data_IF_799889575764
#
_entry.id   IF_799889575764
#
_cell.length_a   1.000
_cell.length_b   1.000
_cell.length_c   1.000
_cell.angle_alpha   90.00
_cell.angle_beta   90.00
_cell.angle_gamma   90.00
#
_symmetry.space_group_name_H-M   'P 1'
#
loop_
_entity.id
_entity.type
_entity.pdbx_description
1 polymer ?
#
# COMPACT_ATOMS: atom_id res chain seq x y z
N UNK A 1 -44.15 5.55 -80.10
CA UNK A 1 -45.25 4.75 -79.58
C UNK A 1 -44.43 4.02 -78.05
N UNK A 2 -44.73 4.64 -77.30
CA UNK A 2 -44.16 4.14 -75.46
C UNK A 2 -44.92 3.00 -75.32
N UNK A 3 -44.01 1.97 -75.43
CA UNK A 3 -43.76 0.38 -74.66
C UNK A 3 -44.41 0.76 -73.08
N UNK A 4 -45.92 0.75 -72.59
CA UNK A 4 -46.16 1.27 -71.67
C UNK A 4 -45.34 0.03 -70.16
N UNK A 5 -45.64 -0.99 -71.09
CA UNK A 5 -45.14 -2.78 -70.34
C UNK A 5 -43.60 -2.44 -70.01
N UNK A 6 -42.78 -1.78 -70.75
CA UNK A 6 -41.06 -1.67 -70.54
C UNK A 6 -40.89 -0.35 -69.30
N UNK A 7 -41.83 0.68 -69.43
CA UNK A 7 -41.69 1.51 -68.09
C UNK A 7 -42.12 0.94 -66.70
N UNK A 8 -43.10 0.08 -67.13
CA UNK A 8 -43.70 -0.40 -65.78
C UNK A 8 -42.55 -1.68 -65.17
N UNK A 9 -41.89 -2.23 -66.08
CA UNK A 9 -41.25 -3.08 -65.20
C UNK A 9 -39.62 -2.72 -64.85
N UNK A 10 -39.21 -1.70 -65.60
CA UNK A 10 -38.25 -0.95 -65.21
C UNK A 10 -38.44 -0.16 -63.58
N UNK A 11 -39.45 0.42 -63.49
CA UNK A 11 -39.87 1.26 -62.01
C UNK A 11 -40.24 -0.19 -61.43
N UNK A 12 -40.90 -1.03 -61.52
CA UNK A 12 -40.53 -2.15 -60.78
C UNK A 12 -39.17 -2.63 -60.04
N UNK A 13 -38.01 -2.67 -61.20
CA UNK A 13 -36.90 -3.25 -60.68
C UNK A 13 -36.41 -2.70 -60.48
N UNK A 14 -36.38 -1.00 -60.48
CA UNK A 14 -36.10 0.11 -59.89
C UNK A 14 -36.44 0.15 -57.92
N UNK A 15 -38.02 -0.30 -57.69
CA UNK A 15 -38.53 -0.73 -56.70
C UNK A 15 -38.32 -1.11 -55.76
N UNK A 16 -37.53 -2.73 -56.70
CA UNK A 16 -36.96 -3.58 -55.93
C UNK A 16 -35.82 -3.75 -55.88
N UNK A 17 -35.11 -2.91 -56.45
CA UNK A 17 -33.58 -2.54 -56.03
C UNK A 17 -33.49 -1.47 -55.10
N UNK A 18 -34.45 -0.78 -55.09
CA UNK A 18 -34.25 0.59 -53.92
C UNK A 18 -34.85 -0.59 -52.29
N UNK A 19 -36.26 -1.35 -52.60
CA UNK A 19 -36.67 -2.32 -51.54
C UNK A 19 -35.37 -3.01 -50.99
N UNK A 20 -34.01 -3.53 -51.48
CA UNK A 20 -33.12 -4.78 -51.33
C UNK A 20 -32.10 -4.05 -50.69
N UNK A 21 -31.89 -2.72 -51.55
CA UNK A 21 -31.05 -1.79 -50.84
C UNK A 21 -31.35 -1.10 -49.63
N UNK A 22 -32.75 -1.14 -48.73
CA UNK A 22 -33.06 -0.48 -47.47
C UNK A 22 -33.26 -1.47 -47.06
N UNK A 23 -33.47 -2.61 -46.96
CA UNK A 23 -33.63 -4.13 -46.23
C UNK A 23 -32.08 -4.31 -45.98
N UNK A 24 -31.27 -4.16 -46.35
CA UNK A 24 -29.78 -4.87 -46.34
C UNK A 24 -28.70 -3.55 -45.45
N UNK A 25 -28.07 -4.07 -44.10
CA UNK A 25 -27.10 -3.19 -43.29
C UNK A 25 -26.03 -3.93 -43.29
N UNK A 26 -24.79 -3.35 -42.92
CA UNK A 26 -23.73 -4.39 -42.64
C UNK A 26 -23.23 -3.84 -41.42
N UNK A 27 -23.05 -4.72 -39.85
CA UNK A 27 -22.48 -4.41 -38.83
C UNK A 27 -21.07 -4.97 -38.50
N UNK A 28 -20.30 -3.73 -38.30
CA UNK A 28 -18.71 -3.86 -38.44
C UNK A 28 -18.16 -4.57 -37.00
N UNK A 29 -17.07 -5.29 -36.74
CA UNK A 29 -16.52 -6.12 -36.08
C UNK A 29 -16.58 -5.27 -34.51
N UNK A 30 -16.29 -3.97 -34.64
CA UNK A 30 -16.14 -2.85 -33.73
C UNK A 30 -17.34 -2.70 -32.93
N UNK A 31 -18.41 -2.89 -33.68
CA UNK A 31 -19.54 -2.84 -33.55
C UNK A 31 -21.07 -3.58 -33.40
N UNK A 32 -21.64 -3.41 -32.50
CA UNK A 32 -23.17 -4.35 -32.29
C UNK A 32 -24.13 -3.08 -32.59
N UNK A 33 -24.92 -4.36 -33.21
CA UNK A 33 -26.35 -2.94 -33.96
C UNK A 33 -27.84 -3.83 -33.28
N UNK A 34 -28.23 -2.72 -32.40
CA UNK A 34 -29.38 -2.40 -31.77
C UNK A 34 -30.72 -2.57 -32.90
N UNK A 35 -31.08 -3.65 -33.40
CA UNK A 35 -32.72 -3.60 -33.98
C UNK A 35 -34.02 -3.33 -33.46
N UNK A 36 -34.13 -1.61 -33.66
CA UNK A 36 -35.64 -1.23 -32.94
C UNK A 36 -36.83 -1.39 -34.06
N UNK A 37 -37.66 -1.62 -33.37
CA UNK A 37 -39.09 -1.75 -34.08
C UNK A 37 -40.24 -0.45 -33.29
N UNK A 38 -40.46 0.38 -34.08
CA UNK A 38 -41.11 1.59 -33.97
C UNK A 38 -41.00 2.05 -31.81
N UNK A 39 -39.22 2.36 -32.29
CA UNK A 39 -38.89 2.36 -30.71
C UNK A 39 -38.34 1.57 -29.74
N UNK A 40 -38.96 0.48 -29.87
CA UNK A 40 -38.77 -0.86 -29.08
C UNK A 40 -37.41 -2.05 -29.48
N UNK A 41 -36.65 -2.26 -28.69
CA UNK A 41 -35.09 -2.80 -28.58
C UNK A 41 -36.23 -4.49 -29.13
N UNK A 42 -36.12 -5.08 -29.79
CA UNK A 42 -36.11 -6.48 -30.65
C UNK A 42 -35.21 -7.48 -30.49
N UNK A 43 -34.19 -6.55 -31.31
CA UNK A 43 -33.08 -7.39 -31.51
C UNK A 43 -31.85 -7.23 -31.66
N UNK A 44 -30.85 -7.80 -30.91
CA UNK A 44 -29.44 -7.24 -30.43
C UNK A 44 -28.58 -8.22 -31.51
N UNK A 45 -27.76 -7.63 -32.57
CA UNK A 45 -26.91 -8.23 -33.24
C UNK A 45 -25.57 -7.83 -33.31
N UNK A 46 -24.78 -9.03 -32.72
CA UNK A 46 -23.41 -9.13 -32.46
C UNK A 46 -22.11 -9.47 -33.41
N UNK A 47 -23.17 -10.24 -34.14
CA UNK A 47 -21.72 -10.52 -35.18
C UNK A 47 -22.14 -10.16 -36.72
N UNK A 48 -20.35 -10.08 -37.01
CA UNK A 48 -20.31 -8.66 -37.91
C UNK A 48 -20.45 -9.37 -39.28
N UNK A 49 -20.81 -8.44 -40.18
CA UNK A 49 -21.58 -9.42 -41.68
C UNK A 49 -23.01 -8.58 -41.75
N UNK A 50 -23.36 -9.26 -43.11
CA UNK A 50 -24.28 -8.48 -43.73
C UNK A 50 -25.80 -9.05 -43.36
N UNK A 51 -26.88 -7.88 -42.81
CA UNK A 51 -28.10 -8.51 -41.89
C UNK A 51 -29.07 -8.18 -42.55
N UNK A 52 -30.32 -8.41 -42.32
CA UNK A 52 -31.40 -7.64 -42.89
C UNK A 52 -32.00 -6.63 -41.53
N UNK A 53 -33.26 -5.81 -42.13
CA UNK A 53 -34.26 -5.54 -41.30
C UNK A 53 -35.14 -4.92 -42.33
N UNK A 54 -36.32 -4.84 -41.72
CA UNK A 54 -37.15 -4.48 -42.38
C UNK A 54 -37.30 -2.90 -42.93
N UNK A 55 -37.54 -2.55 -43.73
CA UNK A 55 -37.72 -0.93 -44.16
C UNK A 55 -38.86 -0.61 -43.61
N UNK A 56 -37.88 0.74 -43.68
CA UNK A 56 -39.30 1.79 -42.76
C UNK A 56 -40.15 1.64 -41.30
N UNK A 57 -39.37 0.22 -41.05
CA UNK A 57 -40.35 -0.26 -39.86
C UNK A 57 -39.34 -0.66 -38.69
N UNK A 58 -38.79 -0.37 -38.83
CA UNK A 58 -37.20 -0.88 -38.11
C UNK A 58 -36.09 -0.17 -38.42
N UNK A 59 -35.38 0.36 -36.98
CA UNK A 59 -34.58 1.43 -37.28
C UNK A 59 -33.21 0.76 -36.53
N UNK A 60 -31.99 0.89 -36.66
CA UNK A 60 -30.61 0.66 -36.82
C UNK A 60 -29.95 1.67 -35.57
N UNK A 61 -29.53 1.03 -34.37
CA UNK A 61 -29.09 2.01 -33.36
C UNK A 61 -27.27 1.04 -33.29
N UNK A 62 -25.79 1.87 -33.85
CA UNK A 62 -24.94 1.12 -33.72
C UNK A 62 -24.07 1.43 -32.60
N UNK A 63 -23.64 0.62 -31.54
CA UNK A 63 -23.09 0.35 -30.30
C UNK A 63 -21.75 0.23 -30.63
N UNK A 64 -20.64 0.81 -29.82
CA UNK A 64 -19.73 0.65 -29.85
C UNK A 64 -18.87 -0.96 -28.99
N UNK A 65 -18.56 -1.62 -29.48
CA UNK A 65 -17.86 -3.08 -28.47
C UNK A 65 -17.00 -2.94 -28.32
N UNK A 66 -15.95 -1.80 -28.44
CA UNK A 66 -14.72 -1.85 -28.32
C UNK A 66 -14.49 -0.77 -26.51
N UNK A 67 -13.34 -1.18 -25.94
CA UNK A 67 -13.44 -0.22 -24.99
C UNK A 67 -13.14 0.88 -24.99
N UNK A 68 -13.74 1.88 -23.98
CA UNK A 68 -14.20 2.80 -24.29
C UNK A 68 -13.51 3.69 -23.35
N UNK A 69 -13.37 4.89 -23.63
CA UNK A 69 -12.44 5.78 -22.65
C UNK A 69 -13.61 7.10 -21.48
N UNK A 70 -13.41 7.21 -20.80
CA UNK A 70 -14.31 8.55 -19.89
C UNK A 70 -13.19 9.06 -19.21
N UNK A 71 -13.15 10.35 -19.24
CA UNK A 71 -12.33 10.90 -18.67
C UNK A 71 -13.52 11.64 -17.52
N UNK A 72 -12.67 11.43 -16.76
CA UNK A 72 -13.78 12.32 -15.06
C UNK A 72 -13.52 13.56 -15.33
N UNK A 73 -14.18 14.85 -14.90
CA UNK A 73 -13.62 16.05 -14.75
C UNK A 73 -12.53 15.57 -13.01
N UNK A 74 -11.74 16.76 -13.13
CA UNK A 74 -10.64 17.01 -11.99
C UNK A 74 -11.44 17.17 -10.84
N UNK A 75 -11.51 17.04 -9.87
CA UNK A 75 -12.05 17.09 -8.56
C UNK A 75 -11.33 17.16 -7.34
N UNK A 76 -11.59 18.19 -6.41
CA UNK A 76 -11.35 17.58 -5.04
C UNK A 76 -11.26 16.67 -4.64
N UNK A 77 -10.61 15.96 -3.59
CA UNK A 77 -11.38 15.18 -2.53
C UNK A 77 -10.30 15.32 -1.26
N UNK A 78 -11.12 14.63 -0.12
CA UNK A 78 -10.84 14.70 1.00
C UNK A 78 -10.15 13.33 1.88
N UNK A 79 -8.88 12.88 1.76
CA UNK A 79 -8.49 12.06 2.67
C UNK A 79 -8.73 11.42 3.59
N UNK A 80 -8.57 10.77 4.60
CA UNK A 80 -8.76 10.18 6.04
C UNK A 80 -7.61 10.96 6.96
N UNK A 81 -6.94 11.47 6.32
CA UNK A 81 -5.84 12.53 7.01
C UNK A 81 -6.14 13.76 6.67
N UNK A 82 -7.47 14.23 6.59
CA UNK A 82 -7.79 15.69 6.19
C UNK A 82 -6.94 16.79 5.28
N UNK A 83 -6.51 15.81 4.20
CA UNK A 83 -5.53 16.21 3.37
C UNK A 83 -6.18 16.51 2.05
N UNK A 84 -6.34 18.01 2.08
CA UNK A 84 -7.13 17.94 0.21
C UNK A 84 -6.54 17.84 -0.93
N UNK A 85 -7.18 17.04 -1.86
CA UNK A 85 -5.87 15.90 -3.07
C UNK A 85 -6.80 16.60 -4.17
N UNK A 86 -6.62 17.08 -5.06
CA UNK A 86 -6.99 17.17 -6.72
C UNK A 86 -6.29 15.95 -7.21
N UNK A 87 -7.62 15.43 -7.60
CA UNK A 87 -7.35 14.04 -8.27
C UNK A 87 -8.21 14.03 -9.62
N UNK A 88 -6.98 13.63 -10.54
CA UNK A 88 -8.14 13.25 -12.15
C UNK A 88 -7.39 12.00 -12.38
N UNK A 89 -8.55 11.07 -12.85
CA UNK A 89 -9.06 10.07 -13.06
C UNK A 89 -9.72 9.58 -14.59
N UNK A 90 -9.16 8.79 -15.30
CA UNK A 90 -10.07 7.90 -15.99
C UNK A 90 -10.56 6.39 -15.69
N UNK A 91 -11.39 6.09 -16.62
CA UNK A 91 -12.02 5.05 -16.53
C UNK A 91 -12.17 4.30 -18.08
N UNK A 92 -11.84 3.22 -18.17
CA UNK A 92 -12.40 2.58 -19.26
C UNK A 92 -13.18 1.17 -18.68
N UNK A 93 -13.97 1.02 -20.35
CA UNK A 93 -15.54 0.74 -19.50
C UNK A 93 -16.08 0.08 -21.24
N UNK A 94 -16.71 -0.89 -21.09
CA UNK A 94 -17.10 -1.58 -22.19
C UNK A 94 -18.54 -1.57 -22.23
N UNK A 95 -19.15 -1.68 -23.31
CA UNK A 95 -20.69 -1.75 -23.27
C UNK A 95 -20.93 -3.14 -23.43
N UNK A 96 -20.92 -4.33 -22.45
CA UNK A 96 -21.27 -5.64 -22.60
C UNK A 96 -22.81 -5.96 -22.88
N UNK A 97 -23.94 -5.55 -22.54
CA UNK A 97 -25.34 -5.74 -22.75
C UNK A 97 -25.93 -4.59 -23.74
N UNK A 98 -25.79 -4.30 -24.89
CA UNK A 98 -26.75 -3.10 -25.51
C UNK A 98 -27.82 -3.34 -25.46
N UNK A 99 -28.87 -4.49 -24.94
CA UNK A 99 -30.31 -3.78 -24.81
C UNK A 99 -30.27 -2.95 -23.28
N UNK A 100 -29.88 -3.73 -22.38
CA UNK A 100 -29.82 -2.90 -21.03
C UNK A 100 -29.32 -1.42 -21.24
N UNK A 101 -28.24 -1.21 -21.70
CA UNK A 101 -27.67 -0.02 -22.35
C UNK A 101 -28.33 1.10 -22.81
N UNK A 102 -29.13 0.46 -23.96
CA UNK A 102 -30.28 1.24 -24.53
C UNK A 102 -31.90 1.59 -23.51
N UNK A 103 -32.03 0.67 -22.71
CA UNK A 103 -33.06 0.67 -21.66
C UNK A 103 -33.03 1.36 -21.18
N UNK A 104 -31.57 1.68 -20.14
CA UNK A 104 -31.18 2.16 -19.27
C UNK A 104 -31.04 3.68 -19.53
N UNK A 105 -30.10 4.11 -20.53
CA UNK A 105 -28.64 5.47 -20.90
C UNK A 105 -29.40 5.64 -22.24
N UNK A 106 -29.90 5.09 -22.66
CA UNK A 106 -30.94 5.74 -24.38
C UNK A 106 -29.01 5.81 -25.43
N UNK A 107 -28.38 6.99 -24.70
CA UNK A 107 -27.21 6.89 -25.89
C UNK A 107 -25.85 7.52 -24.91
N UNK A 108 -24.73 7.55 -25.56
CA UNK A 108 -23.56 7.71 -24.81
C UNK A 108 -23.45 8.51 -24.12
N UNK A 109 -24.31 9.84 -24.29
CA UNK A 109 -23.47 10.97 -23.77
C UNK A 109 -23.82 11.00 -22.52
N UNK A 110 -25.62 10.55 -21.99
CA UNK A 110 -26.43 10.07 -21.03
C UNK A 110 -25.31 9.37 -19.83
N UNK A 111 -25.10 8.27 -20.96
CA UNK A 111 -23.71 7.21 -20.22
C UNK A 111 -22.85 8.15 -19.50
N UNK A 112 -22.03 8.74 -20.35
CA UNK A 112 -20.86 9.36 -19.58
C UNK A 112 -20.87 10.13 -18.40
N UNK A 113 -22.43 11.10 -18.73
CA UNK A 113 -22.47 11.89 -17.49
C UNK A 113 -23.12 10.88 -16.42
N UNK A 114 -23.61 9.83 -16.72
CA UNK A 114 -24.14 9.17 -15.56
C UNK A 114 -22.88 8.16 -14.47
N UNK A 115 -21.91 7.80 -15.55
CA UNK A 115 -21.02 7.51 -15.43
C UNK A 115 -19.68 8.00 -14.12
N UNK A 116 -19.79 9.35 -14.90
CA UNK A 116 -18.74 10.41 -14.28
C UNK A 116 -19.05 10.38 -13.09
N UNK A 117 -20.65 10.58 -12.77
CA UNK A 117 -21.21 10.73 -11.19
C UNK A 117 -20.98 9.58 -10.43
N UNK A 118 -21.05 8.52 -11.19
CA UNK A 118 -20.47 6.70 -10.26
C UNK A 118 -19.33 6.62 -9.94
N UNK A 119 -18.13 6.91 -10.57
CA UNK A 119 -17.03 7.11 -11.03
C UNK A 119 -16.47 8.02 -9.78
N UNK A 120 -16.96 9.84 -9.92
CA UNK A 120 -16.71 10.65 -8.84
C UNK A 120 -17.05 9.77 -7.09
N UNK A 121 -18.29 9.32 -6.98
CA UNK A 121 -18.88 9.04 -5.88
C UNK A 121 -18.08 8.22 -5.05
N UNK A 122 -17.78 6.98 -5.91
CA UNK A 122 -16.93 5.94 -5.70
C UNK A 122 -15.31 6.69 -5.53
N UNK A 123 -15.16 7.30 -5.88
CA UNK A 123 -13.97 7.97 -5.79
C UNK A 123 -13.69 8.50 -4.66
N UNK A 124 -14.40 9.20 -4.59
CA UNK A 124 -14.64 10.13 -2.92
C UNK A 124 -14.87 9.14 -1.65
N UNK A 125 -15.73 7.95 -1.77
CA UNK A 125 -15.93 7.33 -0.61
C UNK A 125 -14.71 6.52 -0.30
N UNK A 126 -13.78 5.82 -1.50
CA UNK A 126 -12.79 5.11 -1.42
C UNK A 126 -11.74 5.92 -0.92
N UNK A 127 -11.10 7.18 -1.41
CA UNK A 127 -10.35 8.13 -1.17
C UNK A 127 -10.40 8.59 0.63
N UNK A 128 -11.63 9.22 0.57
CA UNK A 128 -11.83 9.31 2.08
C UNK A 128 -11.88 8.88 3.12
N UNK A 129 -11.70 7.50 3.33
CA UNK A 129 -11.21 6.45 3.77
C UNK A 129 -9.97 6.05 3.81
N UNK A 130 -8.51 6.48 3.13
CA UNK A 130 -7.46 5.97 2.86
C UNK A 130 -6.67 7.19 3.44
N UNK A 131 -5.24 7.30 3.80
CA UNK A 131 -4.31 7.97 4.27
C UNK A 131 -4.12 8.89 2.60
N UNK A 132 -3.45 9.92 2.86
CA UNK A 132 -2.69 10.47 1.64
C UNK A 132 -1.30 9.21 0.74
N UNK A 133 -0.86 8.99 1.91
CA UNK A 133 0.40 8.10 1.20
C UNK A 133 0.01 6.71 0.36
N UNK A 134 -0.80 6.11 1.56
CA UNK A 134 -1.42 5.12 0.66
C UNK A 134 -2.35 5.05 -1.03
N UNK A 135 -2.68 6.46 -1.34
CA UNK A 135 -3.48 6.99 -2.03
C UNK A 135 -2.05 6.92 -3.24
N UNK A 136 -1.35 7.52 -3.04
CA UNK A 136 -0.18 7.73 -3.94
C UNK A 136 0.67 7.07 -4.42
N UNK A 137 1.43 5.84 -2.90
CA UNK A 137 2.21 5.21 -3.15
C UNK A 137 2.09 3.43 -2.42
N UNK A 138 1.80 3.40 -1.56
CA UNK A 138 1.89 2.44 -0.76
C UNK A 138 0.69 1.23 -1.21
N UNK A 139 -0.80 1.33 -1.21
CA UNK A 139 -1.76 0.85 -1.59
C UNK A 139 -2.45 1.68 -2.69
N UNK A 140 -1.87 1.41 -3.38
CA UNK A 140 -2.60 2.62 -4.81
C UNK A 140 -3.44 1.48 -5.63
N UNK A 141 -2.59 0.49 -6.12
CA UNK A 141 -3.48 -0.66 -7.23
C UNK A 141 -4.85 -1.18 -5.82
N UNK A 142 -4.45 -1.26 -4.91
CA UNK A 142 -5.55 -2.05 -4.11
C UNK A 142 -6.76 -1.27 -4.23
N UNK A 143 -6.84 0.29 -3.90
CA UNK A 143 -7.84 1.10 -3.72
C UNK A 143 -8.34 1.16 -5.29
N UNK A 144 -7.33 1.77 -6.34
CA UNK A 144 -7.99 1.04 -7.47
C UNK A 144 -8.87 0.07 -7.94
N UNK A 145 -8.50 -0.86 -7.54
CA UNK A 145 -9.25 -2.29 -7.89
C UNK A 145 -10.44 -1.76 -7.00
N UNK A 146 -10.91 -1.83 -5.81
CA UNK A 146 -12.06 -1.63 -4.49
C UNK A 146 -12.78 -0.20 -5.59
N UNK A 147 -12.26 0.60 -6.47
CA UNK A 147 -13.28 1.75 -6.97
C UNK A 147 -13.52 0.50 -7.87
N UNK A 148 -13.13 0.50 -9.32
CA UNK A 148 -13.34 -0.48 -10.08
C UNK A 148 -14.45 -1.46 -9.51
N UNK A 149 -14.26 -1.95 -8.55
CA UNK A 149 -15.56 -3.48 -7.72
C UNK A 149 -16.99 -2.31 -7.47
N UNK A 150 -16.86 -1.20 -6.93
CA UNK A 150 -18.09 -0.48 -6.24
C UNK A 150 -18.35 0.04 -7.95
N UNK A 151 -17.56 0.44 -8.59
CA UNK A 151 -18.42 1.46 -9.70
C UNK A 151 -19.08 -0.35 -10.62
N UNK A 152 -18.48 -1.10 -11.04
CA UNK A 152 -19.05 -1.85 -11.72
C UNK A 152 -20.46 -2.63 -10.65
N UNK A 153 -20.73 -2.47 -9.53
CA UNK A 153 -21.51 -2.75 -8.64
C UNK A 153 -22.70 -2.31 -9.01
N UNK A 154 -22.25 -0.77 -9.44
CA UNK A 154 -23.62 0.44 -9.66
C UNK A 154 -24.18 0.36 -10.50
N UNK A 155 -23.35 -0.13 -12.33
CA UNK A 155 -23.08 -0.26 -13.44
C UNK A 155 -23.59 -1.55 -14.36
N UNK A 156 -23.69 -2.40 -13.25
CA UNK A 156 -24.29 -3.58 -13.80
C UNK A 156 -25.73 -3.43 -14.05
N UNK A 157 -26.77 -2.68 -13.75
CA UNK A 157 -28.34 -2.59 -14.32
C UNK A 157 -28.01 -1.88 -15.65
N UNK A 158 -26.79 -0.84 -15.84
CA UNK A 158 -26.58 -0.18 -17.28
C UNK A 158 -26.02 -1.50 -18.65
N UNK A 159 -25.51 -2.42 -18.23
CA UNK A 159 -25.25 -3.16 -19.13
C UNK A 159 -23.77 -2.78 -19.14
N UNK A 160 -23.19 -1.91 -18.69
CA UNK A 160 -21.72 -1.67 -19.06
C UNK A 160 -21.02 -2.67 -17.90
N UNK A 161 -19.16 -2.45 -18.86
CA UNK A 161 -17.94 -3.36 -17.93
C UNK A 161 -17.72 -2.68 -17.61
N UNK A 162 -17.10 -2.22 -16.18
CA UNK A 162 -15.84 -1.02 -16.28
C UNK A 162 -14.24 -2.16 -16.49
N UNK A 163 -13.62 -2.30 -16.78
CA UNK A 163 -12.48 -2.50 -17.38
C UNK A 163 -11.70 -2.66 -16.38
N UNK A 164 -11.18 -0.83 -16.45
CA UNK A 164 -10.20 -0.35 -15.22
C UNK A 164 -10.55 1.02 -14.91
N UNK A 165 -10.06 1.57 -13.30
CA UNK A 165 -10.26 2.80 -12.97
C UNK A 165 -8.85 2.91 -12.76
N UNK A 166 -8.46 4.38 -13.68
CA UNK A 166 -6.91 4.73 -12.73
C UNK A 166 -7.12 6.22 -12.48
N UNK A 167 -6.54 6.50 -11.44
CA UNK A 167 -5.77 7.84 -11.03
C UNK A 167 -4.67 8.04 -11.96
N UNK A 168 -5.20 8.97 -12.89
CA UNK A 168 -3.89 10.00 -13.39
C UNK A 168 -2.86 10.75 -12.69
N UNK A 169 -3.35 11.66 -11.93
CA UNK A 169 -2.81 12.54 -11.70
C UNK A 169 -3.34 12.69 -9.64
N UNK A 170 -2.80 12.60 -8.68
CA UNK A 170 -3.31 13.36 -7.26
C UNK A 170 -2.41 14.42 -6.57
N UNK A 171 -2.39 15.42 -6.74
CA UNK A 171 -1.59 15.93 -6.26
C UNK A 171 -2.49 17.16 -5.03
N UNK A 172 -1.35 17.82 -4.11
CA UNK A 172 -1.92 19.07 -3.17
C UNK A 172 -2.28 20.31 -4.31
N UNK A 173 -3.49 20.70 -3.57
CA UNK A 173 -4.00 22.38 -4.42
C UNK A 173 -2.97 23.08 -4.08
N UNK A 174 -2.55 23.77 -5.05
CA UNK A 174 -1.53 24.57 -5.34
C UNK A 174 -1.31 26.09 -4.39
N UNK A 175 -2.51 26.78 -4.07
CA UNK A 175 -2.59 27.43 -3.17
C UNK A 175 -2.53 27.40 -2.01
N UNK A 176 -1.57 26.32 -1.23
CA UNK A 176 -1.46 25.39 -0.04
C UNK A 176 -0.56 25.04 0.12
N UNK A 177 0.25 24.29 -0.73
CA UNK A 177 1.22 23.39 -0.92
C UNK A 177 2.32 23.51 -0.28
N UNK A 178 3.43 24.78 -0.37
CA UNK A 178 4.22 25.46 0.33
C UNK A 178 3.99 25.07 1.74
N UNK A 179 2.73 25.38 2.57
CA UNK A 179 2.59 25.11 4.07
C UNK A 179 2.29 24.15 4.31
N UNK A 180 1.90 23.26 3.33
CA UNK A 180 1.51 22.13 3.29
C UNK A 180 2.92 21.09 3.94
N UNK A 181 3.62 21.23 3.18
CA UNK A 181 4.90 21.05 2.84
C UNK A 181 5.82 21.42 4.19
N UNK A 182 5.75 22.53 4.59
CA UNK A 182 6.53 23.02 5.75
C UNK A 182 5.87 22.36 7.30
N UNK A 183 4.60 21.88 6.86
CA UNK A 183 4.23 21.47 8.13
C UNK A 183 4.52 20.09 7.98
N UNK A 184 4.08 19.66 6.78
CA UNK A 184 4.76 18.02 6.88
C UNK A 184 6.65 17.42 7.16
N UNK A 185 7.55 18.55 6.96
CA UNK A 185 8.27 18.45 7.15
C UNK A 185 8.49 18.49 8.63
N UNK A 186 7.94 19.56 9.70
CA UNK A 186 8.42 19.61 10.82
C UNK A 186 7.68 18.47 11.22
N UNK A 187 6.51 18.04 11.15
CA UNK A 187 6.00 16.52 11.90
C UNK A 187 7.29 15.73 11.77
N UNK A 188 7.92 15.23 10.21
CA UNK A 188 8.49 14.45 9.90
C UNK A 188 9.71 14.57 11.36
N UNK A 189 10.59 15.97 11.27
CA UNK A 189 11.45 16.44 12.19
C UNK A 189 10.84 15.88 13.62
N UNK A 190 9.62 15.88 13.70
CA UNK A 190 9.42 15.83 15.49
C UNK A 190 9.87 14.38 15.54
N UNK A 191 8.92 13.67 14.69
CA UNK A 191 8.83 12.11 14.79
C UNK A 191 9.96 11.55 14.29
N UNK A 192 10.90 12.50 13.88
CA UNK A 192 12.12 11.42 14.35
C UNK A 192 12.97 11.90 15.31
N UNK A 193 13.05 13.05 16.03
CA UNK A 193 13.17 13.52 17.14
C UNK A 193 12.76 12.22 18.20
N UNK A 194 11.69 12.15 18.36
CA UNK A 194 10.71 11.18 19.07
C UNK A 194 11.40 10.16 19.00
N UNK A 195 11.55 9.23 17.83
CA UNK A 195 12.16 7.95 17.64
C UNK A 195 13.59 7.87 18.48
N UNK A 196 14.13 9.01 18.09
CA UNK A 196 15.61 9.27 18.16
C UNK A 196 15.96 9.19 19.99
N UNK A 197 14.83 9.90 20.74
CA UNK A 197 14.90 10.08 21.96
C UNK A 197 14.39 8.80 22.31
N UNK A 198 13.51 8.02 22.19
CA UNK A 198 13.24 6.88 22.62
C UNK A 198 14.14 6.00 22.27
N UNK A 199 15.01 5.94 21.42
CA UNK A 199 16.15 4.93 20.97
C UNK A 199 17.16 5.33 22.09
N UNK A 200 17.56 6.80 22.14
CA UNK A 200 18.56 7.08 23.43
C UNK A 200 18.11 6.56 24.94
N UNK A 201 16.69 6.82 25.31
CA UNK A 201 16.39 6.35 26.57
C UNK A 201 16.55 4.51 26.63
N UNK A 202 16.04 3.66 25.77
CA UNK A 202 16.19 2.12 25.46
C UNK A 202 17.96 2.04 25.85
N UNK A 203 18.68 2.72 24.79
CA UNK A 203 20.47 2.43 25.16
C UNK A 203 20.83 2.49 26.36
N UNK A 204 20.56 3.65 26.52
CA UNK A 204 20.81 4.26 28.60
C UNK A 204 20.59 3.10 29.37
N UNK A 205 19.05 2.56 29.20
CA UNK A 205 18.47 1.38 30.27
C UNK A 205 19.35 0.26 30.30
N UNK A 206 19.85 -0.12 28.91
CA UNK A 206 19.98 -1.55 28.11
C UNK A 206 21.69 -1.61 28.86
N UNK A 207 22.26 -0.34 28.84
CA UNK A 207 23.72 0.32 29.28
C UNK A 207 23.94 0.36 30.74
N UNK A 208 22.44 0.81 31.70
CA UNK A 208 22.99 1.00 33.15
C UNK A 208 22.51 -0.65 33.90
N UNK A 209 21.79 -1.04 32.99
CA UNK A 209 21.65 -2.56 33.56
C UNK A 209 22.79 -3.66 33.25
N UNK A 210 23.31 -3.42 32.13
CA UNK A 210 24.83 -4.02 32.28
C UNK A 210 25.80 -3.82 32.90
N UNK A 211 25.75 -2.36 33.22
CA UNK A 211 26.56 -2.09 34.10
C UNK A 211 26.57 -2.22 35.70
N UNK A 212 25.11 -2.46 35.93
CA UNK A 212 24.68 -2.67 37.23
C UNK A 212 25.12 -4.43 37.80
N UNK A 213 25.09 -5.09 36.29
CA UNK A 213 25.15 -6.51 36.49
C UNK A 213 26.88 -6.96 36.27
N UNK A 214 27.50 -6.42 35.78
CA UNK A 214 28.99 -6.15 36.22
C UNK A 214 29.81 -6.00 37.26
N UNK A 215 28.75 -4.97 37.80
CA UNK A 215 29.04 -4.26 39.43
C UNK A 215 29.03 -5.53 40.40
N UNK A 216 27.65 -6.34 39.91
CA UNK A 216 27.68 -7.55 40.55
C UNK A 216 28.20 -8.73 40.62
N UNK A 217 28.45 -9.08 39.35
CA UNK A 217 29.58 -9.92 39.12
C UNK A 217 31.11 -9.76 39.40
N UNK A 218 31.79 -8.11 39.49
CA UNK A 218 32.33 -8.07 40.24
C UNK A 218 32.59 -8.45 42.17
N UNK A 219 31.75 -7.84 42.19
CA UNK A 219 31.37 -7.57 43.82
C UNK A 219 30.77 -8.99 44.63
N UNK A 220 30.89 -9.75 44.07
CA UNK A 220 30.46 -11.81 44.08
C UNK A 220 31.94 -12.28 43.86
N UNK A 221 32.64 -11.89 42.17
CA UNK A 221 34.27 -12.30 42.74
C UNK A 221 34.89 -12.35 43.82
N UNK A 222 35.03 -10.86 44.15
CA UNK A 222 35.90 -9.95 45.06
C UNK A 222 35.57 -10.79 45.92
N UNK A 223 34.19 -11.00 46.88
CA UNK A 223 33.88 -11.17 47.87
C UNK A 223 33.86 -13.02 48.06
N UNK A 224 33.73 -13.63 46.48
CA UNK A 224 34.35 -15.46 47.10
C UNK A 224 36.17 -15.61 46.72
N UNK A 225 36.54 -14.28 46.65
CA UNK A 225 37.73 -14.21 46.64
C UNK A 225 38.47 -14.14 47.76
N UNK A 226 37.68 -13.20 48.52
CA UNK A 226 38.25 -12.70 50.13
C UNK A 226 37.35 -14.03 50.95
N UNK A 227 36.98 -14.60 50.80
CA UNK A 227 36.50 -15.98 51.33
C UNK A 227 37.71 -16.95 51.08
N UNK A 228 37.88 -17.08 49.75
CA UNK A 228 38.70 -18.23 49.31
C UNK A 228 40.07 -17.77 50.21
N UNK A 229 40.02 -16.81 50.06
CA UNK A 229 42.42 -16.06 51.52
C UNK A 229 42.02 -16.54 52.45
N UNK A 230 40.57 -16.08 53.30
CA UNK A 230 40.62 -16.02 54.76
C UNK A 230 40.29 -17.43 55.36
N UNK A 231 39.98 -18.75 54.16
CA UNK A 231 39.66 -19.83 53.99
C UNK A 231 40.70 -20.45 54.23
N UNK A 232 41.83 -20.20 53.37
CA UNK A 232 43.28 -20.34 53.49
C UNK A 232 44.26 -20.22 54.00
N UNK A 233 44.11 -18.82 54.66
CA UNK A 233 44.79 -18.45 55.61
C UNK A 233 44.97 -18.80 57.28
N UNK A 234 43.47 -19.25 57.41
CA UNK A 234 42.79 -20.18 58.34
C UNK A 234 43.43 -21.20 58.63
N UNK A 235 43.56 -22.18 57.68
CA UNK A 235 44.08 -23.41 57.08
C UNK A 235 45.46 -23.56 57.47
N UNK A 236 46.02 -22.31 56.97
CA UNK A 236 47.12 -22.61 56.69
C UNK A 236 48.54 -22.02 58.51
N UNK A 237 47.00 -20.85 59.47
CA UNK A 237 47.28 -20.93 60.69
C UNK A 237 47.09 -22.19 61.44
N UNK A 238 46.14 -22.83 61.08
CA UNK A 238 46.16 -24.74 61.83
C UNK A 238 47.11 -25.19 61.67
N UNK A 239 47.67 -25.53 60.19
CA UNK A 239 48.60 -25.97 59.85
C UNK A 239 50.08 -25.77 60.58
N UNK A 240 50.52 -24.53 60.91
CA UNK A 240 51.25 -23.79 61.91
C UNK A 240 51.16 -23.99 62.93
N UNK A 241 50.15 -23.45 63.97
CA UNK A 241 49.84 -24.11 64.85
C UNK A 241 50.12 -25.71 65.50
N UNK A 242 49.31 -26.41 64.81
CA UNK A 242 49.69 -28.04 65.13
C UNK A 242 51.95 -28.54 64.91
N UNK A 243 51.63 -27.96 64.25
CA UNK A 243 53.07 -27.75 63.90
C UNK A 243 54.14 -27.15 65.31
N UNK A 244 53.61 -26.21 65.40
CA UNK A 244 54.07 -25.46 66.64
C UNK A 244 54.04 -26.20 68.13
N UNK A 245 52.93 -26.99 68.01
CA UNK A 245 52.59 -27.45 69.39
C UNK A 245 53.91 -28.74 69.73
N UNK A 246 54.20 -29.55 68.46
CA UNK A 246 55.25 -30.19 68.17
C UNK A 246 56.37 -30.28 68.91
N UNK A 247 56.91 -28.86 68.12
CA UNK A 247 58.25 -28.39 68.59
C UNK A 247 58.61 -26.99 68.88
N UNK A 248 57.94 -26.45 69.96
CA UNK A 248 58.10 -25.00 70.25
C UNK A 248 59.29 -24.46 70.48
N UNK A 249 60.13 -24.51 70.53
CA UNK A 249 61.87 -23.76 70.35
C UNK A 249 62.38 -23.99 69.06
N UNK A 250 61.90 -24.90 68.04
CA UNK A 250 62.16 -24.85 66.90
C UNK A 250 61.36 -24.17 65.85
N UNK A 251 60.00 -23.79 66.57
CA UNK A 251 59.46 -22.79 65.60
C UNK A 251 59.56 -21.53 65.63
N UNK A 252 59.79 -21.06 67.33
CA UNK A 252 60.62 -19.77 67.34
C UNK A 252 61.54 -19.17 66.61
N UNK A 253 62.25 -20.09 66.65
CA UNK A 253 63.99 -19.76 65.73
C UNK A 253 63.71 -20.11 64.43
N UNK A 254 62.70 -20.50 63.50
CA UNK A 254 62.32 -20.86 62.29
C UNK A 254 61.69 -19.27 62.29
N UNK A 255 60.61 -19.36 62.64
CA UNK A 255 59.70 -17.77 62.93
C UNK A 255 60.35 -16.74 63.15
N UNK A 256 61.81 -16.15 63.54
CA UNK A 256 62.49 -15.06 64.20
C UNK A 256 63.62 -15.00 62.66
N UNK A 257 63.60 -16.51 61.93
CA UNK A 257 64.67 -16.31 61.35
C UNK A 257 63.71 -16.03 59.43
N UNK A 258 62.60 -16.20 59.40
CA UNK A 258 61.52 -16.00 58.65
C UNK A 258 61.33 -14.45 58.29
N UNK A 259 61.41 -14.20 59.61
CA UNK A 259 60.97 -12.07 59.92
C UNK A 259 61.90 -11.69 59.73
N UNK A 260 63.65 -12.04 60.43
CA UNK A 260 64.95 -11.34 59.54
C UNK A 260 64.68 -11.52 58.15
N UNK A 261 64.05 -12.46 56.92
CA UNK A 261 64.54 -12.44 55.95
C UNK A 261 63.63 -11.67 55.16
N UNK A 262 62.33 -11.20 55.81
CA UNK A 262 60.96 -10.64 55.25
C UNK A 262 61.66 -9.09 55.60
N UNK A 263 62.03 -8.80 56.46
CA UNK A 263 62.65 -7.34 57.36
C UNK A 263 63.85 -7.14 56.58
N UNK A 264 65.32 -7.98 56.24
CA UNK A 264 66.23 -7.68 55.35
C UNK A 264 66.22 -7.75 54.26
N UNK A 265 64.89 -8.69 53.25
CA UNK A 265 64.91 -8.57 51.71
C UNK A 265 64.01 -7.60 51.61
N UNK A 266 64.64 -7.08 50.62
CA UNK A 266 63.90 -6.55 49.53
C UNK A 266 64.22 -4.79 49.39
N UNK A 267 63.67 -4.33 50.76
CA UNK A 267 63.93 -2.85 50.64
C UNK A 267 64.27 -1.75 51.49
N UNK A 268 65.95 -1.97 51.58
CA UNK A 268 66.66 -1.39 52.14
C UNK A 268 66.80 -0.37 53.42
N UNK A 269 66.32 -1.50 54.02
CA UNK A 269 66.30 -0.90 55.75
C UNK A 269 67.98 -1.02 56.47
N UNK A 270 68.26 -0.07 56.26
CA UNK A 270 69.34 -0.04 57.29
C UNK A 270 69.30 -0.39 58.41
N UNK A 271 69.66 -1.50 59.34
CA UNK A 271 69.59 -1.91 60.65
C UNK A 271 70.97 -0.62 61.08
N UNK A 272 70.76 0.30 62.29
CA UNK A 272 71.43 0.77 62.70
C UNK A 272 71.81 -0.49 64.10
N UNK A 273 72.62 -1.07 64.61
CA UNK A 273 73.24 -1.05 65.53
C UNK A 273 73.95 -0.55 66.37
N UNK A 274 73.64 0.27 67.45
CA UNK A 274 74.43 0.94 68.41
C UNK A 274 74.95 0.18 69.66
#
# INVERSE_FOLDING_TARGET
MSHPKLVISLILIAVLGFLTSATLFTVHQTQQALVLQFGDPRRVIDEPGLHFKLPFVQNIIYIDKRILDLDSPTEELIAADQKRLVVDAYTRYRIKDPLQFFTSLRDSRRANSRLAAIVSSSMRSVVGEAPFEDIVRTRRDELMTKIRELVNEQTYDFGIEIVDVRIRRADLPEANSQAIYERMISERVREAKEFRAKGSEVAQKITAEADKEKTVILAEATRKSEILKGEGESKAIDIYANAFEQDSDFYSFYRSMQAYGKVLGEDGTTMILS
#
